data_IF_494012983293
#
_entry.id   IF_494012983293
#
_cell.length_a   1.000
_cell.length_b   1.000
_cell.length_c   1.000
_cell.angle_alpha   90.00
_cell.angle_beta   90.00
_cell.angle_gamma   90.00
#
_symmetry.space_group_name_H-M   'P 1'
#
loop_
_entity.id
_entity.type
_entity.pdbx_description
1 polymer ?
#
# COMPACT_ATOMS: atom_id res chain seq x y z
N UNK A 1 4.81 47.32 -35.43
CA UNK A 1 4.96 45.69 -35.38
C UNK A 1 5.94 45.34 -34.20
N UNK A 2 4.93 45.06 -33.18
CA UNK A 2 5.22 44.26 -31.92
C UNK A 2 5.77 42.78 -31.99
N UNK A 3 6.98 42.17 -31.92
CA UNK A 3 7.66 41.02 -31.84
C UNK A 3 6.96 40.45 -30.82
N UNK A 4 6.29 39.40 -30.67
CA UNK A 4 5.86 38.55 -30.08
C UNK A 4 7.09 37.71 -29.82
N UNK A 5 7.63 37.67 -28.78
CA UNK A 5 8.70 36.74 -28.68
C UNK A 5 7.67 35.62 -27.31
N UNK A 6 7.77 34.38 -28.14
CA UNK A 6 6.89 33.38 -27.54
C UNK A 6 8.19 32.40 -26.51
N UNK A 7 8.12 32.76 -25.70
CA UNK A 7 9.11 32.30 -24.54
C UNK A 7 8.54 30.86 -24.52
N UNK A 8 9.11 29.67 -25.46
CA UNK A 8 8.60 28.85 -25.10
C UNK A 8 9.78 27.84 -24.27
N UNK A 9 9.11 27.82 -23.14
CA UNK A 9 9.39 27.14 -21.75
C UNK A 9 10.02 25.45 -22.00
N UNK A 10 11.00 25.40 -22.70
CA UNK A 10 11.58 24.36 -22.99
C UNK A 10 11.55 22.96 -21.39
N UNK A 11 10.70 22.42 -21.20
CA UNK A 11 10.43 21.34 -20.20
C UNK A 11 11.13 20.27 -21.02
N UNK A 12 12.17 20.67 -20.35
CA UNK A 12 13.54 19.83 -20.11
C UNK A 12 12.97 18.26 -19.70
N UNK A 13 12.31 17.50 -20.23
CA UNK A 13 12.62 16.06 -19.84
C UNK A 13 13.72 15.63 -19.92
N UNK A 14 14.34 15.51 -19.03
CA UNK A 14 15.53 14.33 -18.70
C UNK A 14 15.64 13.27 -18.78
N UNK A 15 15.42 12.49 -19.79
CA UNK A 15 15.33 11.24 -19.96
C UNK A 15 16.92 10.85 -19.07
N UNK A 16 17.17 10.62 -18.06
CA UNK A 16 18.33 9.92 -17.86
C UNK A 16 18.09 8.41 -18.10
N UNK A 17 18.49 8.36 -18.91
CA UNK A 17 18.66 6.83 -19.38
C UNK A 17 20.34 6.84 -18.83
N UNK A 18 20.11 7.06 -17.52
CA UNK A 18 21.65 6.66 -17.06
C UNK A 18 22.04 5.61 -16.95
N UNK A 19 23.20 5.63 -17.74
CA UNK A 19 24.26 4.28 -18.06
C UNK A 19 24.49 4.17 -16.45
N UNK A 20 24.31 3.09 -15.96
CA UNK A 20 25.04 3.33 -14.95
C UNK A 20 24.30 2.95 -13.46
N UNK A 21 22.93 2.60 -13.44
CA UNK A 21 22.60 3.24 -12.11
C UNK A 21 20.94 3.52 -11.96
N UNK A 22 19.81 2.68 -10.96
CA UNK A 22 18.67 2.93 -11.06
C UNK A 22 18.60 4.43 -9.93
N UNK A 23 18.01 5.54 -10.10
CA UNK A 23 17.49 6.62 -9.29
C UNK A 23 17.59 6.41 -7.72
N UNK A 24 17.95 6.86 -6.70
CA UNK A 24 17.76 6.09 -5.44
C UNK A 24 16.38 6.36 -5.02
N UNK A 25 15.21 7.05 -5.28
CA UNK A 25 14.30 7.19 -5.18
C UNK A 25 13.37 5.49 -6.00
N UNK A 26 13.74 4.84 -6.40
CA UNK A 26 13.39 4.23 -7.68
C UNK A 26 14.30 2.62 -6.97
N UNK A 27 15.21 2.82 -6.44
CA UNK A 27 16.06 1.48 -5.52
C UNK A 27 15.20 1.85 -4.46
N UNK A 28 14.77 2.50 -3.64
CA UNK A 28 14.26 2.12 -2.41
C UNK A 28 12.71 2.09 -2.49
N UNK A 29 11.69 2.64 -3.43
CA UNK A 29 10.68 1.82 -3.87
C UNK A 29 10.62 0.75 -3.91
N UNK A 30 11.69 -0.12 -4.97
CA UNK A 30 12.14 -1.56 -5.00
C UNK A 30 12.22 -1.86 -3.66
N UNK A 31 13.11 -2.05 -3.07
CA UNK A 31 13.49 -2.26 -1.68
C UNK A 31 12.40 -2.38 -0.95
N UNK A 32 11.77 -1.41 -0.83
CA UNK A 32 10.67 -1.25 0.11
C UNK A 32 9.53 -2.47 -0.66
N UNK A 33 9.23 -2.61 -1.42
CA UNK A 33 8.11 -3.57 -2.08
C UNK A 33 8.37 -5.05 -1.97
N UNK A 34 9.97 -5.36 -1.79
CA UNK A 34 10.74 -6.64 -1.78
C UNK A 34 10.31 -6.88 -0.28
N UNK A 35 10.47 -5.84 0.36
CA UNK A 35 10.11 -6.08 2.35
C UNK A 35 8.49 -6.52 2.28
N UNK A 36 7.79 -5.71 1.31
CA UNK A 36 5.88 -6.04 1.14
C UNK A 36 6.02 -7.56 0.62
N UNK A 37 6.04 -7.86 -0.34
CA UNK A 37 6.51 -8.76 -1.18
C UNK A 37 7.01 -10.23 -0.24
N UNK A 38 7.89 -9.84 0.70
CA UNK A 38 8.48 -10.84 1.46
C UNK A 38 7.20 -11.42 2.38
N UNK A 39 6.54 -10.54 2.33
CA UNK A 39 5.13 -10.99 3.41
C UNK A 39 5.71 -11.05 5.06
N UNK A 40 6.64 -10.54 5.38
CA UNK A 40 7.21 -10.23 6.93
C UNK A 40 6.71 -8.98 7.28
N UNK A 41 5.48 -8.75 8.25
CA UNK A 41 5.05 -7.77 8.51
C UNK A 41 5.55 -7.26 9.60
N UNK A 42 6.47 -7.65 10.38
CA UNK A 42 7.50 -6.85 11.26
C UNK A 42 8.50 -5.94 10.93
N UNK A 43 8.87 -6.04 9.72
CA UNK A 43 9.46 -4.74 8.37
C UNK A 43 8.70 -3.91 7.86
N UNK A 44 7.21 -4.28 8.01
CA UNK A 44 6.46 -2.91 7.20
C UNK A 44 6.51 -2.15 7.87
N UNK A 45 6.53 -0.82 7.71
CA UNK A 45 6.64 0.19 8.39
C UNK A 45 5.41 1.46 8.19
N UNK A 46 4.95 1.63 8.49
CA UNK A 46 3.17 2.48 7.85
C UNK A 46 3.68 3.68 7.94
N UNK A 47 5.22 4.30 7.65
CA UNK A 47 5.56 5.43 7.61
C UNK A 47 5.52 6.22 8.67
N UNK A 48 5.28 6.04 10.17
CA UNK A 48 4.86 7.10 11.39
C UNK A 48 6.50 6.55 12.20
N UNK A 49 7.34 5.35 11.58
CA UNK A 49 8.30 4.84 12.59
C UNK A 49 7.77 3.89 13.19
N UNK A 50 6.35 3.43 13.16
CA UNK A 50 5.88 2.05 14.07
C UNK A 50 5.73 1.01 12.73
N UNK A 51 6.23 -0.27 13.57
CA UNK A 51 6.00 -1.11 12.67
C UNK A 51 4.74 -1.76 12.39
N UNK A 52 3.77 -2.20 11.57
CA UNK A 52 2.76 -2.09 11.08
C UNK A 52 2.23 -3.41 12.27
N UNK A 53 2.90 -3.24 13.69
CA UNK A 53 2.31 -4.53 14.23
C UNK A 53 2.73 -4.72 15.68
N UNK A 54 2.83 -3.35 16.54
CA UNK A 54 2.52 -3.36 17.82
C UNK A 54 1.11 -4.10 18.08
N UNK A 55 -0.29 -4.14 18.21
CA UNK A 55 -1.49 -4.43 18.25
C UNK A 55 -1.78 -5.42 17.21
N UNK A 56 -1.03 -6.10 16.59
CA UNK A 56 -1.48 -6.75 15.99
C UNK A 56 -1.23 -8.52 16.27
N UNK A 57 -1.87 -9.58 15.95
CA UNK A 57 -1.99 -10.78 16.91
C UNK A 57 -1.26 -11.36 15.61
N UNK A 58 -0.42 -12.29 16.03
CA UNK A 58 0.35 -13.45 15.08
C UNK A 58 -0.20 -14.09 14.21
N UNK A 59 -1.39 -14.31 14.14
CA UNK A 59 -2.25 -15.19 13.27
C UNK A 59 -2.66 -14.02 12.20
N UNK A 60 -3.11 -12.70 12.84
CA UNK A 60 -3.52 -11.50 12.04
C UNK A 60 -2.10 -11.23 10.75
N UNK A 61 -0.98 -11.33 11.64
CA UNK A 61 0.36 -10.81 10.59
C UNK A 61 0.37 -12.17 9.93
N UNK A 62 0.33 -13.16 10.01
CA UNK A 62 0.46 -14.08 8.93
C UNK A 62 -0.60 -14.30 7.89
N UNK A 63 -2.09 -13.90 7.98
CA UNK A 63 -3.22 -13.67 6.97
C UNK A 63 -2.82 -12.93 6.65
N UNK A 64 -2.38 -11.36 6.75
CA UNK A 64 -2.19 -10.50 6.05
C UNK A 64 -0.47 -10.32 5.12
N UNK A 65 0.22 -11.33 5.39
CA UNK A 65 1.55 -11.19 5.22
C UNK A 65 1.32 -12.49 3.75
N UNK A 66 0.37 -13.42 3.97
CA UNK A 66 -0.01 -14.23 2.45
C UNK A 66 -0.68 -13.33 1.92
N UNK A 67 -1.40 -12.18 2.51
CA UNK A 67 -2.11 -11.04 1.22
C UNK A 67 -0.50 -10.14 0.77
N UNK A 68 0.03 -9.79 1.12
CA UNK A 68 1.05 -9.23 0.98
C UNK A 68 2.10 -9.80 -0.40
N UNK A 69 2.41 -11.22 -0.08
CA UNK A 69 3.02 -11.78 -0.95
C UNK A 69 2.90 -12.28 -2.45
N UNK A 70 1.25 -11.35 -2.58
CA UNK A 70 0.44 -11.57 -3.80
C UNK A 70 0.64 -10.46 -4.31
N UNK A 71 1.26 -9.50 -4.14
CA UNK A 71 1.10 -7.70 -4.64
C UNK A 71 2.21 -8.06 -5.42
N UNK A 72 1.97 -7.40 -6.45
CA UNK A 72 2.49 -7.76 -7.68
C UNK A 72 2.46 -6.00 -8.35
N UNK A 73 3.92 -5.49 -8.69
CA UNK A 73 4.15 -4.03 -9.59
C UNK A 73 4.91 -4.21 -10.58
N UNK A 74 4.43 -3.13 -11.57
CA UNK A 74 5.67 -2.86 -12.92
C UNK A 74 5.60 -1.06 -12.73
N UNK A 75 7.37 -1.19 -12.82
CA UNK A 75 7.18 0.27 -13.36
C UNK A 75 7.37 0.73 -14.65
N UNK A 76 6.43 1.74 -14.95
CA UNK A 76 6.00 2.10 -16.13
C UNK A 76 7.15 3.21 -16.56
N UNK A 77 6.80 3.97 -16.19
CA UNK A 77 7.98 5.33 -16.26
C UNK A 77 8.38 6.18 -14.83
N UNK A 78 9.97 6.55 -14.95
CA UNK A 78 10.41 7.29 -13.71
C UNK A 78 10.36 9.10 -14.57
N UNK A 79 10.05 10.00 -13.76
CA UNK A 79 10.02 11.12 -14.22
C UNK A 79 10.87 12.10 -12.94
N UNK A 80 12.01 12.69 -13.17
CA UNK A 80 13.09 13.59 -12.23
C UNK A 80 12.82 14.79 -12.23
N UNK A 81 11.92 15.42 -11.26
CA UNK A 81 12.01 16.72 -11.26
C UNK A 81 12.99 17.65 -10.05
N UNK A 82 14.37 18.13 -10.46
CA UNK A 82 14.95 18.40 -8.99
C UNK A 82 14.47 17.78 -7.59
N UNK A 83 13.71 18.18 -6.78
CA UNK A 83 13.38 17.62 -5.67
C UNK A 83 12.15 16.51 -5.33
N UNK A 84 12.00 16.43 -6.72
CA UNK A 84 10.85 15.10 -6.49
C UNK A 84 10.94 14.11 -7.76
N UNK A 85 10.84 13.21 -7.42
CA UNK A 85 10.58 11.63 -8.52
C UNK A 85 9.11 11.20 -8.38
N UNK A 86 8.55 10.93 -9.93
CA UNK A 86 7.26 10.52 -9.70
C UNK A 86 7.13 8.86 -10.81
N UNK A 87 7.44 8.00 -10.14
CA UNK A 87 7.41 6.91 -10.24
C UNK A 87 5.77 6.09 -10.37
N UNK A 88 5.73 6.25 -11.71
CA UNK A 88 4.68 5.45 -12.54
C UNK A 88 4.53 4.00 -12.51
N UNK A 89 3.53 3.62 -11.94
CA UNK A 89 3.71 2.02 -11.72
C UNK A 89 2.03 2.08 -11.75
N UNK A 90 2.14 0.56 -12.38
CA UNK A 90 1.11 -0.35 -12.15
C UNK A 90 1.47 -1.44 -11.10
N UNK A 91 -0.21 -1.26 -10.35
CA UNK A 91 0.56 -2.61 -9.00
C UNK A 91 -1.06 -3.56 -8.95
N UNK A 92 -0.96 -4.12 -8.43
CA UNK A 92 -2.44 -4.95 -8.37
C UNK A 92 -2.08 -5.70 -7.04
N UNK A 93 -3.09 -5.77 -6.46
CA UNK A 93 -3.28 -6.78 -4.67
C UNK A 93 -4.80 -7.55 -4.48
N UNK A 94 -4.70 -8.43 -3.79
CA UNK A 94 -6.04 -9.29 -3.31
C UNK A 94 -7.10 -7.54 -2.93
N UNK A 95 -7.72 -8.31 -3.00
CA UNK A 95 -9.00 -7.08 -2.91
C UNK A 95 -9.49 -7.47 -1.67
N UNK A 96 -9.53 -6.50 -0.60
CA UNK A 96 -10.22 -6.55 0.53
C UNK A 96 -11.05 -5.69 0.82
N UNK A 97 -11.49 -5.14 -0.01
CA UNK A 97 -12.79 -4.01 -0.32
C UNK A 97 -13.82 -4.61 0.12
N UNK A 98 -14.59 -3.57 1.26
CA UNK A 98 -16.24 -4.19 2.10
C UNK A 98 -15.54 -5.03 3.38
N UNK A 99 -14.36 -5.38 3.47
CA UNK A 99 -13.98 -6.02 4.90
C UNK A 99 -14.71 -5.33 5.85
N UNK A 100 -14.62 -4.07 6.34
CA UNK A 100 -14.62 -4.11 7.87
C UNK A 100 -16.38 -3.99 7.40
N UNK A 101 -17.35 -3.80 6.65
CA UNK A 101 -18.78 -3.94 6.36
C UNK A 101 -18.97 -5.37 6.69
N UNK A 102 -18.86 -6.36 5.85
CA UNK A 102 -19.09 -8.01 6.19
C UNK A 102 -18.26 -8.28 7.47
N UNK A 103 -17.43 -7.53 7.80
CA UNK A 103 -16.84 -8.27 9.39
C UNK A 103 -17.76 -8.02 10.11
N UNK A 104 -18.05 -6.88 10.27
CA UNK A 104 -19.46 -5.66 10.83
C UNK A 104 -20.93 -6.70 10.92
N UNK A 105 -20.97 -7.39 10.33
CA UNK A 105 -21.98 -8.07 9.54
C UNK A 105 -22.08 -9.36 9.87
N UNK A 106 -21.03 -10.22 9.90
CA UNK A 106 -20.32 -11.29 11.14
C UNK A 106 -20.57 -11.44 12.54
N UNK A 107 -20.21 -9.97 13.07
CA UNK A 107 -20.01 -9.71 14.47
C UNK A 107 -21.66 -9.83 14.77
N UNK A 108 -22.27 -8.99 13.96
CA UNK A 108 -23.68 -8.53 14.47
C UNK A 108 -24.70 -10.61 14.05
N UNK A 109 -24.10 -10.80 13.32
CA UNK A 109 -25.03 -12.39 13.30
C UNK A 109 -24.35 -13.13 14.31
N UNK A 110 -23.41 -13.01 15.07
CA UNK A 110 -23.08 -13.99 15.82
C UNK A 110 -23.38 -13.61 17.54
N UNK A 111 -24.40 -12.35 17.51
CA UNK A 111 -24.50 -11.09 18.85
C UNK A 111 -24.81 -12.60 19.67
N UNK A 112 -25.79 -13.70 19.31
CA UNK A 112 -27.01 -14.27 20.12
C UNK A 112 -25.50 -15.44 20.76
N UNK A 113 -25.25 -16.10 20.15
CA UNK A 113 -23.75 -16.79 20.38
C UNK A 113 -22.79 -15.92 21.06
N UNK A 114 -22.78 -14.84 21.42
CA UNK A 114 -21.64 -14.11 22.14
C UNK A 114 -22.20 -13.51 23.94
N UNK A 115 -23.82 -13.82 23.66
CA UNK A 115 -24.48 -13.57 25.27
C UNK A 115 -23.88 -14.69 26.47
N UNK A 116 -23.32 -14.20 27.72
CA UNK A 116 -22.50 -14.25 28.81
C UNK A 116 -21.19 -14.81 28.59
N UNK A 117 -20.71 -14.57 27.32
CA UNK A 117 -19.38 -14.00 27.36
C UNK A 117 -18.64 -12.67 27.80
N UNK A 118 -17.05 -12.77 27.84
CA UNK A 118 -17.28 -11.65 28.67
C UNK A 118 -16.09 -10.83 27.26
N UNK A 119 -15.98 -9.63 27.70
CA UNK A 119 -15.77 -8.69 26.49
C UNK A 119 -13.84 -9.35 26.10
N UNK A 120 -13.31 -9.96 27.06
CA UNK A 120 -12.17 -10.74 26.58
C UNK A 120 -12.63 -11.66 25.45
N UNK A 121 -13.43 -12.61 25.44
CA UNK A 121 -13.62 -13.90 24.54
C UNK A 121 -14.65 -13.06 23.08
N UNK A 122 -15.07 -12.08 23.42
CA UNK A 122 -15.79 -11.19 22.27
C UNK A 122 -14.68 -10.69 21.36
N UNK A 123 -13.45 -10.44 21.98
CA UNK A 123 -12.71 -9.66 21.32
C UNK A 123 -12.01 -10.66 20.61
N UNK A 124 -11.79 -11.93 21.20
CA UNK A 124 -11.05 -12.84 20.54
C UNK A 124 -12.15 -13.63 19.25
N UNK A 125 -13.38 -13.72 19.61
CA UNK A 125 -14.18 -13.95 18.55
C UNK A 125 -14.04 -13.22 17.19
N UNK A 126 -14.29 -11.57 18.01
CA UNK A 126 -14.48 -10.56 16.54
C UNK A 126 -13.00 -10.86 15.99
N UNK A 127 -11.95 -11.23 16.38
CA UNK A 127 -10.28 -11.40 16.22
C UNK A 127 -10.57 -12.80 15.31
N UNK A 128 -10.79 -13.48 15.14
CA UNK A 128 -10.92 -15.20 14.78
C UNK A 128 -11.38 -14.26 13.51
N UNK A 129 -12.74 -14.08 13.54
CA UNK A 129 -13.90 -13.81 11.91
C UNK A 129 -13.02 -13.02 11.77
N UNK A 130 -12.05 -11.80 12.01
CA UNK A 130 -11.12 -10.87 11.35
C UNK A 130 -10.16 -11.79 10.37
N UNK A 131 -9.64 -12.77 10.94
CA UNK A 131 -8.65 -13.46 10.53
C UNK A 131 -8.86 -14.47 9.29
N UNK A 132 -10.36 -14.90 9.70
CA UNK A 132 -10.95 -15.91 8.78
C UNK A 132 -11.45 -15.49 7.52
N UNK A 133 -11.97 -13.75 7.64
CA UNK A 133 -12.55 -13.43 6.47
C UNK A 133 -11.40 -12.84 5.50
N UNK A 134 -9.84 -11.84 6.39
CA UNK A 134 -9.08 -12.00 5.43
C UNK A 134 -8.01 -13.07 4.33
N UNK A 135 -7.87 -14.32 5.59
CA UNK A 135 -7.80 -15.19 4.26
C UNK A 135 -8.85 -16.31 3.06
N UNK A 136 -10.10 -16.26 3.58
CA UNK A 136 -11.38 -15.92 2.64
C UNK A 136 -10.76 -15.13 1.24
N UNK A 137 -10.66 -13.87 1.24
CA UNK A 137 -10.25 -12.69 0.57
C UNK A 137 -9.23 -12.94 -0.02
N UNK A 138 -8.41 -13.37 0.52
CA UNK A 138 -7.26 -13.45 -0.15
C UNK A 138 -7.13 -15.07 -1.03
N UNK A 139 -7.45 -15.68 -0.48
CA UNK A 139 -7.87 -17.06 -1.25
C UNK A 139 -8.73 -17.02 -2.39
N UNK A 140 -10.09 -16.01 -2.41
CA UNK A 140 -10.49 -16.01 -3.53
C UNK A 140 -10.42 -15.70 -4.93
N UNK A 141 -9.20 -15.21 -4.84
CA UNK A 141 -8.05 -14.45 -5.81
C UNK A 141 -8.38 -13.13 -6.57
N UNK A 142 -9.77 -12.64 -6.20
CA UNK A 142 -10.05 -11.63 -6.55
C UNK A 142 -9.19 -10.91 -6.34
N UNK A 143 -8.71 -9.54 -6.83
CA UNK A 143 -7.73 -8.64 -7.23
C UNK A 143 -8.33 -6.95 -7.56
N UNK A 144 -7.25 -6.20 -7.05
CA UNK A 144 -7.97 -4.54 -7.99
C UNK A 144 -6.37 -4.25 -8.23
N UNK A 145 -6.60 -3.73 -9.65
CA UNK A 145 -5.30 -3.15 -10.51
C UNK A 145 -5.47 -1.93 -10.74
N UNK A 146 -4.37 -0.92 -9.94
CA UNK A 146 -4.48 0.19 -10.34
C UNK A 146 -2.90 0.65 -11.11
N UNK A 147 -3.12 2.12 -11.82
CA UNK A 147 -1.98 2.66 -12.40
C UNK A 147 -1.63 3.95 -12.04
N UNK A 148 -0.97 4.50 -11.43
CA UNK A 148 -0.80 5.84 -10.36
C UNK A 148 0.58 5.86 -10.84
N UNK A 149 1.26 7.43 -10.02
CA UNK A 149 2.37 7.54 -9.87
C UNK A 149 2.88 7.75 -8.26
N UNK A 150 3.34 6.91 -7.79
CA UNK A 150 4.08 7.39 -6.70
C UNK A 150 5.36 8.69 -6.44
N UNK A 151 4.81 9.26 -5.48
CA UNK A 151 5.51 10.66 -5.41
C UNK A 151 6.92 10.27 -4.48
N UNK A 152 7.66 10.57 -4.80
CA UNK A 152 9.02 10.49 -3.47
C UNK A 152 9.43 11.98 -3.78
N UNK A 153 9.84 12.50 -2.65
CA UNK A 153 10.66 14.06 -2.66
C UNK A 153 11.92 14.23 -1.96
N UNK A 154 12.65 14.60 -1.90
CA UNK A 154 13.80 14.90 -1.32
C UNK A 154 13.93 15.55 0.04
N UNK A 155 14.40 15.08 0.92
CA UNK A 155 14.86 15.20 2.35
C UNK A 155 16.16 15.49 2.82
N UNK A 156 16.78 16.51 2.98
CA UNK A 156 18.05 16.34 2.63
C UNK A 156 18.73 15.46 1.61
N UNK A 157 19.32 14.39 2.03
CA UNK A 157 20.33 13.52 0.90
C UNK A 157 19.41 12.68 1.05
N UNK A 158 18.16 12.19 1.91
CA UNK A 158 17.63 10.90 1.34
C UNK A 158 15.98 11.52 0.18
N UNK A 159 15.85 10.36 -0.44
CA UNK A 159 14.31 10.07 -1.07
C UNK A 159 13.35 9.52 -0.13
N UNK A 160 12.43 10.28 -0.08
CA UNK A 160 11.18 9.80 1.25
C UNK A 160 9.46 9.65 0.03
N UNK A 161 8.56 8.69 -0.07
CA UNK A 161 7.39 8.76 -0.54
C UNK A 161 6.66 10.07 0.47
N UNK A 162 6.15 10.95 -0.26
CA UNK A 162 5.09 11.73 -0.39
C UNK A 162 3.80 11.54 0.71
N UNK A 163 3.55 11.07 1.93
CA UNK A 163 2.33 10.35 2.21
C UNK A 163 1.06 11.10 1.47
N UNK A 164 1.34 11.99 2.02
CA UNK A 164 -0.45 13.01 1.22
C UNK A 164 -0.42 13.18 -0.01
N UNK A 165 0.66 12.80 -0.92
CA UNK A 165 0.44 12.38 -2.65
C UNK A 165 -0.02 11.34 -2.80
N UNK A 166 0.50 10.21 -2.23
CA UNK A 166 0.91 8.55 -2.03
C UNK A 166 -0.41 7.72 -1.83
N UNK A 167 -1.96 8.12 -1.58
CA UNK A 167 -3.29 7.73 -1.59
C UNK A 167 -2.98 6.14 -2.01
N UNK A 168 -3.19 6.50 -3.25
CA UNK A 168 -3.41 5.32 -3.90
C UNK A 168 -2.54 4.18 -3.82
N UNK A 169 -1.29 4.35 -3.57
CA UNK A 169 -0.38 3.77 -3.14
C UNK A 169 -1.16 2.80 -1.65
N UNK A 170 -0.97 3.51 -1.07
CA UNK A 170 -1.21 3.00 0.69
C UNK A 170 -2.48 2.30 0.53
N UNK A 171 -3.86 2.63 -0.55
CA UNK A 171 -4.81 1.97 -0.43
C UNK A 171 -4.46 0.80 -0.98
N UNK A 172 -3.40 0.45 -2.29
CA UNK A 172 -3.21 -0.95 -2.80
C UNK A 172 -2.28 -1.48 -1.68
N UNK A 173 -1.16 -0.99 -0.45
CA UNK A 173 -0.36 -1.50 0.01
C UNK A 173 -1.81 -2.38 1.31
N UNK A 174 -2.73 -1.44 1.56
CA UNK A 174 -3.60 -1.82 2.78
C UNK A 174 -4.42 -3.34 2.03
N UNK A 175 -4.66 -3.49 0.57
CA UNK A 175 -5.18 -4.59 -0.05
C UNK A 175 -6.98 -3.72 -0.40
N UNK A 176 -6.75 -2.64 -0.06
CA UNK A 176 -8.57 -1.64 -0.23
C UNK A 176 -9.10 -2.01 1.24
N UNK A 177 -8.54 -2.39 2.14
CA UNK A 177 -9.39 -3.39 3.55
C UNK A 177 -10.03 -1.29 3.57
N UNK A 178 -9.63 -0.04 3.38
CA UNK A 178 -10.30 0.80 3.86
C UNK A 178 -11.41 1.50 3.10
N UNK A 179 -11.17 0.86 1.68
CA UNK A 179 -12.55 1.32 1.12
C UNK A 179 -13.62 0.83 1.30
N UNK A 180 -14.71 1.04 1.72
CA UNK A 180 -16.52 1.39 1.55
C UNK A 180 -16.86 1.20 0.03
N UNK A 181 -16.64 0.13 -0.50
CA UNK A 181 -17.80 0.01 -1.90
C UNK A 181 -18.90 0.43 -1.36
#
# INVERSE_FOLDING_TARGET
MKKRILIILGIIMMFIVSCGGKHPAVKDFEDNMKIVQSGDTNKISDGSNKTFSSDVTPEMKAALGEGFKKITYKINKTTVNNDEVLINVTMKSPDLGGFMKELSQKIVASMGQMQGKTEAQIGAEAEKMSVELIKEKVKSGKTKEKTFDVVYKKKGDKWEPDPTANKDFFDILTMNMGNVD
#
